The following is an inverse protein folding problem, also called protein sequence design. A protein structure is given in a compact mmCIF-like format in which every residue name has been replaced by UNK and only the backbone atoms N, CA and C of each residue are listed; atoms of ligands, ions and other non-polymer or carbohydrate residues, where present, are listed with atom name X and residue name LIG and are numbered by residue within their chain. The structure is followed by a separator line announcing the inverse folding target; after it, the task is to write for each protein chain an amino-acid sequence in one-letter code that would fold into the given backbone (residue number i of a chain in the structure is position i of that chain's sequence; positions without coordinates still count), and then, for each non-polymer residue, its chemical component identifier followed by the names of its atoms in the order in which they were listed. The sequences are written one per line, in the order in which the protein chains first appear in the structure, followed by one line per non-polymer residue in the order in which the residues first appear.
data_IF_566288368622
#
_entry.id   IF_566288368622
#
_cell.length_a   1.000
_cell.length_b   1.000
_cell.length_c   1.000
_cell.angle_alpha   90.00
_cell.angle_beta   90.00
_cell.angle_gamma   90.00
#
_symmetry.space_group_name_H-M   'P 1'
#
loop_
_entity.id
_entity.type
_entity.pdbx_description
1 polymer ?
#
# COMPACT_ATOMS: atom_id res chain seq x y z
N UNK A 1 18.03 -8.97 -23.72
CA UNK A 1 17.79 -7.85 -22.35
C UNK A 1 18.79 -7.22 -21.66
N UNK A 2 19.68 -8.45 -21.24
CA UNK A 2 21.03 -8.59 -20.71
C UNK A 2 22.19 -7.29 -21.43
N UNK A 3 22.47 -7.04 -22.50
CA UNK A 3 23.18 -5.50 -22.98
C UNK A 3 22.13 -4.80 -22.27
N UNK A 4 21.15 -4.51 -22.58
CA UNK A 4 20.45 -3.07 -22.05
C UNK A 4 20.46 -3.01 -20.50
N UNK A 5 20.70 -3.88 -19.42
CA UNK A 5 21.38 -3.58 -18.20
C UNK A 5 22.10 -3.47 -17.74
N UNK A 6 23.22 -3.88 -18.47
CA UNK A 6 24.54 -3.44 -18.55
C UNK A 6 24.89 -1.96 -18.92
N UNK A 7 24.43 -1.31 -19.80
CA UNK A 7 24.38 0.09 -19.95
C UNK A 7 23.74 0.67 -19.26
N UNK A 8 23.04 0.41 -18.16
CA UNK A 8 22.15 1.31 -17.26
C UNK A 8 22.63 0.87 -15.88
N UNK A 9 23.73 -0.03 -15.63
CA UNK A 9 24.49 -0.40 -14.68
C UNK A 9 25.92 0.43 -14.67
N UNK A 10 26.93 0.53 -15.76
CA UNK A 10 27.44 1.27 -16.05
C UNK A 10 27.53 3.03 -15.62
N UNK A 11 25.90 3.35 -15.69
CA UNK A 11 25.51 4.78 -15.73
C UNK A 11 24.87 4.47 -13.93
N UNK A 12 26.12 4.76 -13.73
CA UNK A 12 25.56 5.36 -11.78
C UNK A 12 24.99 6.63 -12.12
N UNK A 13 23.97 6.81 -11.44
CA UNK A 13 23.54 8.30 -12.05
C UNK A 13 23.50 8.69 -10.53
N UNK A 14 24.79 9.13 -9.83
CA UNK A 14 24.68 9.76 -8.69
C UNK A 14 24.08 11.35 -8.72
N UNK A 15 22.77 11.26 -9.06
CA UNK A 15 22.16 12.04 -8.43
C UNK A 15 20.96 11.50 -7.33
N UNK A 16 21.23 12.80 -5.83
CA UNK A 16 20.01 12.40 -4.99
C UNK A 16 18.94 12.07 -5.60
N UNK A 17 18.16 11.23 -4.70
CA UNK A 17 16.59 11.35 -5.39
C UNK A 17 16.47 12.54 -4.66
N UNK A 18 16.90 13.87 -4.02
CA UNK A 18 16.39 15.46 -4.06
C UNK A 18 17.05 16.41 -4.89
N UNK A 19 18.12 15.97 -5.28
CA UNK A 19 18.39 16.81 -7.13
C UNK A 19 17.55 16.13 -8.39
N UNK A 20 16.91 15.19 -7.90
CA UNK A 20 16.00 14.32 -9.42
C UNK A 20 14.83 15.45 -9.09
N UNK A 21 14.52 15.23 -7.78
CA UNK A 21 13.13 15.76 -8.25
C UNK A 21 13.22 17.79 -8.21
N UNK A 22 14.16 17.97 -7.92
CA UNK A 22 14.61 19.39 -8.40
C UNK A 22 14.53 19.98 -9.60
N UNK A 23 14.87 18.52 -10.46
CA UNK A 23 15.31 18.91 -11.99
C UNK A 23 13.78 18.42 -12.76
N UNK A 24 13.27 17.84 -11.87
CA UNK A 24 11.66 17.47 -12.62
C UNK A 24 10.36 19.12 -12.11
N UNK A 25 10.05 19.85 -13.00
CA UNK A 25 9.49 21.50 -12.99
C UNK A 25 8.29 21.32 -11.82
N UNK A 26 7.36 20.41 -11.86
CA UNK A 26 6.31 20.23 -11.03
C UNK A 26 6.71 20.33 -9.92
N UNK A 27 7.50 19.10 -9.54
CA UNK A 27 8.20 19.10 -8.03
C UNK A 27 9.03 20.20 -7.71
N UNK A 28 9.52 20.87 -8.41
CA UNK A 28 10.50 21.82 -8.04
C UNK A 28 9.71 22.97 -7.66
N UNK A 29 8.76 23.29 -8.69
CA UNK A 29 7.44 24.57 -8.50
C UNK A 29 7.15 23.95 -7.05
N UNK A 30 6.40 22.60 -7.04
CA UNK A 30 5.33 22.01 -5.30
C UNK A 30 6.74 21.96 -4.05
N UNK A 31 7.82 21.96 -4.53
CA UNK A 31 8.91 22.24 -3.07
C UNK A 31 8.97 23.66 -3.05
N UNK A 32 9.25 24.53 -4.21
CA UNK A 32 8.93 25.89 -3.90
C UNK A 32 7.80 26.31 -3.19
N UNK A 33 7.09 26.65 -3.83
CA UNK A 33 5.49 26.84 -2.80
C UNK A 33 5.07 26.14 -1.38
N UNK A 34 6.00 25.19 -1.42
CA UNK A 34 6.00 25.05 0.30
C UNK A 34 6.96 25.46 1.15
N UNK A 35 7.88 25.36 0.76
CA UNK A 35 8.93 26.30 0.93
C UNK A 35 8.63 27.94 1.57
N UNK A 36 8.17 28.65 0.64
CA UNK A 36 7.41 29.86 0.87
C UNK A 36 5.97 29.83 1.54
N UNK A 37 5.22 28.64 1.76
CA UNK A 37 4.23 28.71 2.79
C UNK A 37 4.66 28.33 4.18
N UNK A 38 5.79 27.72 4.42
CA UNK A 38 6.13 27.01 5.53
C UNK A 38 5.89 27.33 6.84
N UNK A 39 5.49 28.43 7.20
CA UNK A 39 5.01 29.17 8.51
C UNK A 39 3.40 28.94 8.59
N UNK A 40 2.63 29.03 7.78
CA UNK A 40 1.25 28.68 7.32
C UNK A 40 1.33 27.37 7.48
N UNK A 41 2.22 26.46 6.71
CA UNK A 41 2.12 25.11 6.90
C UNK A 41 2.29 24.86 8.51
N UNK A 42 3.58 25.22 9.00
CA UNK A 42 3.51 25.09 10.87
C UNK A 42 2.13 25.48 11.48
N UNK A 43 1.34 26.64 11.33
CA UNK A 43 0.52 26.87 11.63
C UNK A 43 -0.63 26.05 12.12
N UNK A 44 -0.84 25.33 10.68
CA UNK A 44 -1.71 24.33 10.66
C UNK A 44 -1.98 23.30 11.30
N UNK A 45 -0.51 23.04 11.43
CA UNK A 45 0.11 21.46 11.72
C UNK A 45 -0.03 21.44 13.18
N UNK A 46 -0.17 22.77 13.86
CA UNK A 46 -0.67 23.41 15.36
C UNK A 46 -1.55 23.33 15.80
N UNK A 47 -2.67 23.38 14.94
CA UNK A 47 -3.94 23.20 14.85
C UNK A 47 -4.40 21.98 15.31
N UNK A 48 -5.47 21.69 16.44
CA UNK A 48 -5.65 20.72 17.01
C UNK A 48 -6.69 19.96 16.45
N UNK A 49 -6.42 18.69 15.62
CA UNK A 49 -7.56 18.08 14.89
C UNK A 49 -8.64 17.49 15.60
N UNK A 50 -9.82 17.23 15.66
CA UNK A 50 -10.83 16.08 15.95
C UNK A 50 -10.12 14.68 15.52
N UNK A 51 -10.95 13.73 16.33
CA UNK A 51 -10.59 12.45 16.23
C UNK A 51 -11.05 12.15 15.04
N UNK A 52 -11.81 12.25 13.92
CA UNK A 52 -12.81 12.10 12.89
C UNK A 52 -11.35 12.57 11.85
N UNK A 53 -11.23 13.58 12.15
CA UNK A 53 -10.33 14.28 10.97
C UNK A 53 -8.92 13.83 10.70
N UNK A 54 -8.62 13.64 12.67
CA UNK A 54 -7.15 12.83 12.67
C UNK A 54 -7.19 11.26 12.02
N UNK A 55 -8.33 11.14 12.41
CA UNK A 55 -7.92 9.49 11.67
C UNK A 55 -8.09 9.63 9.71
N UNK A 56 -8.78 10.49 9.56
CA UNK A 56 -8.72 10.49 8.04
C UNK A 56 -7.61 11.32 7.43
N UNK A 57 -7.02 11.41 8.30
CA UNK A 57 -5.64 12.81 7.31
C UNK A 57 -4.49 11.70 7.53
N UNK A 58 -4.28 10.76 8.86
CA UNK A 58 -3.22 9.87 9.26
C UNK A 58 -3.18 8.69 8.41
N UNK A 59 -4.75 8.63 7.23
CA UNK A 59 -4.65 7.42 7.18
C UNK A 59 -4.11 6.52 7.62
N UNK A 60 -4.37 6.16 8.94
CA UNK A 60 -4.42 5.00 9.86
C UNK A 60 -4.94 3.80 9.33
N UNK A 61 -4.21 3.03 8.49
CA UNK A 61 -5.15 1.44 8.06
C UNK A 61 -5.98 1.27 9.30
N UNK A 62 -6.98 1.34 9.41
CA UNK A 62 -7.96 0.61 10.45
C UNK A 62 -6.92 -0.90 10.71
N UNK A 63 -6.53 -0.62 11.93
CA UNK A 63 -5.97 -2.16 12.48
C UNK A 63 -6.02 -3.05 11.80
N UNK A 64 -5.14 -3.89 11.15
CA UNK A 64 -5.74 -5.23 10.75
C UNK A 64 -6.00 -5.71 12.06
N UNK A 65 -7.65 -6.66 11.54
CA UNK A 65 -7.42 -7.68 13.01
C UNK A 65 -6.15 -8.48 12.45
N UNK A 66 -5.93 -8.90 13.56
CA UNK A 66 -4.89 -10.31 13.49
C UNK A 66 -5.78 -11.19 12.72
N UNK A 67 -5.02 -11.90 11.06
CA UNK A 67 -5.64 -12.90 11.13
C UNK A 67 -5.85 -14.36 11.48
N UNK A 68 -7.19 -14.61 11.79
CA UNK A 68 -7.97 -15.50 12.64
C UNK A 68 -7.04 -16.63 12.22
N UNK A 69 -6.42 -17.15 11.07
CA UNK A 69 -5.33 -17.89 10.52
C UNK A 69 -6.12 -18.71 9.64
N UNK A 70 -6.30 -20.10 9.29
CA UNK A 70 -6.92 -21.15 8.56
C UNK A 70 -8.76 -20.99 9.56
N UNK A 71 -8.80 -20.11 9.11
CA UNK A 71 -10.60 -20.48 9.64
C UNK A 71 -11.44 -21.24 8.29
N UNK A 72 -12.12 -22.62 9.03
CA UNK A 72 -13.28 -23.82 8.49
C UNK A 72 -14.41 -23.10 7.98
N UNK A 73 -14.82 -23.38 7.00
CA UNK A 73 -16.18 -22.67 6.76
C UNK A 73 -16.78 -24.15 6.55
N UNK A 74 -17.92 -24.17 7.07
CA UNK A 74 -19.03 -25.53 6.62
C UNK A 74 -20.00 -25.20 5.49
N UNK A 75 -19.78 -25.64 4.99
CA UNK A 75 -19.85 -25.88 3.30
C UNK A 75 -21.02 -27.17 3.09
N UNK A 76 -22.11 -26.97 2.48
CA UNK A 76 -23.38 -27.77 1.90
C UNK A 76 -23.13 -28.15 0.55
N UNK A 77 -23.25 -29.06 -0.05
CA UNK A 77 -23.31 -29.14 -1.60
C UNK A 77 -24.36 -30.41 -2.13
N UNK A 78 -25.52 -29.91 -2.99
CA UNK A 78 -26.04 -30.72 -3.33
C UNK A 78 -25.43 -32.33 -3.20
N UNK A 79 -25.99 -33.66 -2.72
CA UNK A 79 -25.46 -34.85 -3.15
C UNK A 79 -24.24 -35.25 -2.78
N UNK A 80 -23.44 -34.13 -1.52
CA UNK A 80 -22.13 -34.43 -0.73
C UNK A 80 -22.84 -34.31 0.46
N UNK A 81 -21.78 -34.97 0.99
CA UNK A 81 -21.74 -34.85 2.94
C UNK A 81 -21.53 -33.41 3.37
N UNK A 82 -21.90 -32.61 4.16
CA UNK A 82 -21.10 -31.60 4.83
C UNK A 82 -19.78 -31.51 4.85
N UNK A 83 -18.96 -30.50 3.94
CA UNK A 83 -17.73 -30.25 3.71
C UNK A 83 -17.45 -29.28 4.87
N UNK A 84 -15.87 -29.57 4.90
CA UNK A 84 -15.44 -28.15 5.81
C UNK A 84 -14.21 -27.11 5.06
N UNK A 85 -15.17 -26.13 3.67
CA UNK A 85 -13.31 -25.08 2.87
C UNK A 85 -12.75 -24.50 4.08
N UNK A 86 -11.40 -24.43 3.30
CA UNK A 86 -10.83 -23.76 4.20
C UNK A 86 -11.01 -21.91 3.31
N UNK A 87 -11.27 -21.08 4.25
CA UNK A 87 -11.02 -20.13 3.92
C UNK A 87 -9.95 -19.39 3.49
N UNK A 88 -9.39 -19.17 2.43
CA UNK A 88 -7.91 -18.44 2.24
C UNK A 88 -8.39 -16.58 1.59
N UNK A 89 -8.00 -15.96 2.30
CA UNK A 89 -8.01 -14.89 1.93
C UNK A 89 -6.97 -14.43 0.63
N UNK A 90 -5.99 -15.27 0.45
CA UNK A 90 -5.15 -14.90 -0.65
C UNK A 90 -5.41 -15.40 -1.65
N UNK A 91 -6.52 -16.37 -2.25
CA UNK A 91 -6.90 -17.06 -3.13
C UNK A 91 -7.96 -16.37 -3.86
N UNK A 92 -7.69 -16.16 -5.18
CA UNK A 92 -8.62 -15.94 -6.25
C UNK A 92 -9.83 -17.19 -6.64
N UNK A 93 -9.62 -17.81 -6.51
CA UNK A 93 -10.36 -18.77 -6.97
C UNK A 93 -10.72 -20.23 -5.55
N UNK A 94 -11.67 -20.87 -6.16
CA UNK A 94 -11.85 -21.82 -5.11
C UNK A 94 -11.96 -23.46 -5.95
N UNK A 95 -11.16 -24.29 -4.43
CA UNK A 95 -10.87 -25.63 -5.18
C UNK A 95 -11.46 -26.31 -4.24
N UNK A 96 -12.22 -27.53 -4.79
CA UNK A 96 -12.69 -28.62 -4.53
C UNK A 96 -11.37 -29.95 -4.61
N UNK A 97 -10.75 -30.57 -3.88
CA UNK A 97 -10.08 -31.85 -3.84
C UNK A 97 -10.81 -32.83 -4.09
N UNK A 98 -10.68 -33.26 -5.79
CA UNK A 98 -11.24 -34.89 -6.11
C UNK A 98 -10.61 -35.75 -5.26
N UNK A 99 -11.70 -36.55 -4.97
CA UNK A 99 -11.45 -37.95 -3.89
C UNK A 99 -11.39 -38.83 -4.73
N UNK A 100 -10.49 -39.76 -5.14
CA UNK A 100 -10.73 -41.00 -5.50
C UNK A 100 -10.33 -42.49 -5.36
#
# INVERSE_FOLDING_TARGET
MEKFFQIFQDFHFDISFADALLLMPKFASMIKSLLTNKDKLFELAKIPLNENCSAMLLKKLPNKLGDPGKFLIPCDFPGMDVCHALANLGASINLIPLSI
#
